data_IF_281645060683
#
_entry.id   IF_281645060683
#
_cell.length_a   1.000
_cell.length_b   1.000
_cell.length_c   1.000
_cell.angle_alpha   90.00
_cell.angle_beta   90.00
_cell.angle_gamma   90.00
#
_symmetry.space_group_name_H-M   'P 1'
#
loop_
_entity.id
_entity.type
_entity.pdbx_description
1 polymer ?
#
# COMPACT_ATOMS: atom_id res chain seq x y z
N UNK A 1 -5.26 3.36 3.14
CA UNK A 1 -5.42 4.02 2.18
C UNK A 1 -6.71 4.81 2.40
N UNK A 2 -6.54 6.20 2.80
CA UNK A 2 -7.81 7.05 2.28
C UNK A 2 -8.34 7.79 1.29
N UNK A 3 -9.30 8.16 1.08
CA UNK A 3 -10.41 9.29 -0.11
C UNK A 3 -10.37 10.58 0.74
N UNK A 4 -10.61 11.34 -0.24
CA UNK A 4 -10.44 12.43 -0.51
C UNK A 4 -11.26 13.29 0.69
N UNK A 5 -12.27 12.21 0.91
CA UNK A 5 -13.41 12.27 2.47
C UNK A 5 -12.77 11.49 3.48
N UNK A 6 -11.89 11.04 3.59
CA UNK A 6 -11.49 10.47 4.67
C UNK A 6 -12.12 8.93 4.93
N UNK A 7 -12.62 8.38 3.95
CA UNK A 7 -13.00 7.20 4.13
C UNK A 7 -11.51 6.19 3.48
N UNK A 8 -12.00 4.92 4.32
CA UNK A 8 -10.51 3.68 3.73
C UNK A 8 -10.93 2.89 3.18
N UNK A 9 -9.78 3.03 1.88
CA UNK A 9 -10.21 2.37 0.70
C UNK A 9 -9.50 1.13 -0.11
N UNK A 10 -8.62 1.49 0.89
CA UNK A 10 -7.48 0.22 0.81
C UNK A 10 -6.43 -0.02 2.26
N UNK A 11 -6.51 -1.19 2.50
CA UNK A 11 -5.46 -1.65 3.99
C UNK A 11 -4.28 -3.21 2.87
N UNK A 12 -3.21 -3.07 4.08
CA UNK A 12 -2.63 -4.08 3.44
C UNK A 12 -1.46 -4.35 4.19
N UNK A 13 -0.98 -5.70 4.76
CA UNK A 13 -0.28 -5.39 5.80
C UNK A 13 1.16 -6.42 5.29
N UNK A 14 0.63 -7.95 4.64
CA UNK A 14 1.74 -8.49 3.91
C UNK A 14 1.14 -8.40 2.15
N UNK A 15 2.11 -7.93 1.45
CA UNK A 15 1.73 -7.91 0.16
C UNK A 15 1.18 -9.15 -0.99
N UNK A 16 1.90 -10.41 -0.67
CA UNK A 16 1.65 -11.84 -1.13
C UNK A 16 1.02 -12.56 -0.67
N UNK A 17 -0.38 -11.46 0.11
CA UNK A 17 -2.04 -12.82 0.49
C UNK A 17 -3.00 -12.06 -0.66
N UNK A 18 -3.50 -10.75 -0.94
CA UNK A 18 -4.21 -9.99 -1.53
C UNK A 18 -4.05 -9.76 -3.26
N UNK A 19 -2.92 -9.01 -3.30
CA UNK A 19 -2.70 -8.66 -4.57
C UNK A 19 -1.47 -8.97 -5.10
N UNK A 20 -0.84 -10.50 -4.78
CA UNK A 20 0.40 -10.46 -5.00
C UNK A 20 0.54 -10.95 -6.11
N UNK A 21 -0.13 -11.44 -7.64
CA UNK A 21 0.07 -11.05 -9.05
C UNK A 21 0.15 -9.56 -9.66
N UNK A 22 -1.12 -8.48 -8.62
CA UNK A 22 -0.68 -7.46 -9.35
C UNK A 22 0.13 -6.57 -8.98
N UNK A 23 0.66 -7.00 -7.77
CA UNK A 23 2.28 -6.31 -7.28
C UNK A 23 3.53 -7.08 -7.66
N UNK A 24 3.53 -8.28 -8.46
CA UNK A 24 4.41 -8.93 -8.95
C UNK A 24 4.31 -8.16 -10.55
N UNK A 25 2.84 -7.91 -10.98
CA UNK A 25 2.94 -7.31 -12.42
C UNK A 25 3.23 -6.08 -12.15
N UNK A 26 3.89 -5.25 -11.44
CA UNK A 26 4.33 -3.88 -11.25
C UNK A 26 6.32 -3.42 -11.75
N UNK A 27 6.23 -5.15 -11.58
CA UNK A 27 7.98 -5.22 -11.86
C UNK A 27 9.06 -4.75 -10.89
N UNK A 28 8.22 -4.20 -9.04
CA UNK A 28 8.72 -3.31 -8.17
C UNK A 28 8.19 -4.12 -7.30
N UNK A 29 7.86 -5.60 -6.72
CA UNK A 29 7.20 -5.82 -5.56
C UNK A 29 8.56 -5.69 -4.27
N UNK A 30 7.91 -5.20 -3.04
CA UNK A 30 8.35 -5.44 -2.41
C UNK A 30 9.44 -6.60 -1.83
N UNK A 31 10.49 -6.75 -0.97
CA UNK A 31 11.97 -8.06 -1.26
C UNK A 31 11.51 -8.78 -0.14
N UNK A 32 10.66 -8.34 1.19
CA UNK A 32 10.10 -9.03 1.98
C UNK A 32 8.85 -8.95 2.03
N UNK A 33 8.00 -10.43 2.05
CA UNK A 33 6.30 -10.96 2.28
C UNK A 33 5.94 -10.17 3.72
N UNK A 34 6.50 -9.66 4.60
CA UNK A 34 5.96 -9.10 5.56
C UNK A 34 5.74 -7.52 5.56
N UNK A 35 6.34 -6.82 4.07
CA UNK A 35 6.06 -5.90 3.54
C UNK A 35 4.28 -5.43 3.14
N UNK A 36 3.94 -4.25 3.33
CA UNK A 36 3.18 -3.89 2.95
C UNK A 36 3.12 -3.27 1.42
N UNK A 37 2.21 -3.23 0.59
CA UNK A 37 1.77 -3.22 -0.74
C UNK A 37 0.37 -3.19 -1.48
N UNK A 38 0.23 -1.73 -2.02
CA UNK A 38 -1.31 -1.45 -2.25
C UNK A 38 -0.74 -1.17 -3.87
N UNK A 39 -1.81 -1.88 -4.82
CA UNK A 39 -2.01 -1.07 -6.17
C UNK A 39 -3.43 -1.26 -6.41
N UNK A 40 -3.91 -0.21 -7.34
CA UNK A 40 -4.45 1.04 -7.33
C UNK A 40 -4.77 1.49 -8.61
N UNK A 41 -5.56 1.46 -9.30
CA UNK A 41 -6.26 2.22 -10.31
C UNK A 41 -7.11 3.59 -9.31
N UNK A 42 -6.98 5.07 -9.40
CA UNK A 42 -7.50 5.96 -8.85
C UNK A 42 -7.74 6.94 -9.70
N UNK A 43 -9.41 7.28 -9.41
CA UNK A 43 -9.81 8.58 -10.21
C UNK A 43 -8.67 9.52 -9.57
N UNK A 44 -8.91 11.03 -10.38
CA UNK A 44 -8.37 12.19 -10.02
C UNK A 44 -9.20 12.55 -8.63
N UNK A 45 -8.38 12.82 -7.76
CA UNK A 45 -8.91 12.89 -6.13
C UNK A 45 -7.25 12.96 -5.18
N UNK A 46 -7.57 13.85 -4.38
CA UNK A 46 -6.78 13.94 -3.08
C UNK A 46 -6.64 12.16 -2.30
N UNK A 47 -5.63 11.77 -2.27
CA UNK A 47 -5.42 10.72 -1.29
C UNK A 47 -4.64 10.53 -0.23
N UNK A 48 -4.87 9.76 0.66
CA UNK A 48 -3.70 9.85 1.92
C UNK A 48 -3.38 8.13 2.08
N UNK A 49 -2.20 7.83 2.27
CA UNK A 49 -1.05 6.45 2.66
C UNK A 49 -1.40 6.85 4.43
N UNK A 50 -1.79 5.83 4.99
CA UNK A 50 -0.79 6.09 6.52
C UNK A 50 -0.50 5.30 7.31
N UNK A 51 0.72 4.60 7.62
CA UNK A 51 1.65 3.88 7.93
C UNK A 51 1.32 3.80 9.49
N UNK A 52 1.19 2.14 9.94
CA UNK A 52 0.72 1.82 11.39
C UNK A 52 1.54 0.67 11.50
N UNK A 53 2.27 0.16 12.91
CA UNK A 53 2.91 -0.41 13.11
C UNK A 53 1.28 -1.71 13.50
N UNK A 54 1.98 -3.26 13.16
CA UNK A 54 1.06 -3.95 13.21
C UNK A 54 0.71 -4.30 14.89
N UNK A 55 -0.52 -4.53 15.88
CA UNK A 55 -0.34 -4.46 17.02
C UNK A 55 0.18 -3.52 17.94
N UNK A 56 -0.05 -2.51 17.30
CA UNK A 56 0.51 -0.82 17.83
C UNK A 56 1.95 -1.09 18.15
N UNK A 57 3.00 -1.54 17.76
CA UNK A 57 4.32 -1.67 17.52
C UNK A 57 4.84 -0.33 16.67
N UNK A 58 6.13 0.31 17.02
CA UNK A 58 6.55 1.25 16.83
C UNK A 58 8.32 1.07 16.00
N UNK A 59 8.27 2.16 15.30
CA UNK A 59 9.28 1.33 14.24
C UNK A 59 9.35 2.67 13.40
N UNK A 60 10.42 2.03 12.47
CA UNK A 60 10.97 3.57 11.78
C UNK A 60 10.20 2.91 10.03
N UNK A 61 9.80 3.26 9.38
CA UNK A 61 8.84 3.02 8.11
C UNK A 61 9.37 3.76 6.61
N UNK A 62 10.00 3.59 5.81
CA UNK A 62 9.70 4.48 4.20
C UNK A 62 8.85 3.88 3.69
N UNK A 63 8.19 4.97 2.89
CA UNK A 63 6.92 4.89 2.22
C UNK A 63 7.51 5.73 1.15
N UNK A 64 7.00 4.75 -0.18
CA UNK A 64 7.48 5.00 -1.61
C UNK A 64 5.87 5.13 -2.72
N UNK A 65 5.90 6.14 -3.72
CA UNK A 65 4.76 6.17 -4.25
C UNK A 65 5.15 6.10 -5.68
N UNK A 66 4.77 5.62 -6.06
CA UNK A 66 4.93 5.05 -7.82
C UNK A 66 3.68 4.95 -8.76
N UNK A 67 3.74 5.97 -9.70
CA UNK A 67 2.84 6.29 -10.81
C UNK A 67 3.27 5.33 -12.07
N UNK A 68 2.46 4.02 -12.04
CA UNK A 68 2.59 2.99 -12.98
C UNK A 68 1.99 3.35 -14.20
N UNK A 69 2.82 2.85 -15.23
CA UNK A 69 2.34 3.12 -16.97
C UNK A 69 0.82 2.39 -16.99
#
# INVERSE_FOLDING_TARGET
MFNGNGDPIAFNDNWATEQEAEIIATTIPPPHPLESAIVRTLPPDAYTAIVRGVNDQIGIALVEVYALP
#
